data_IF_755416743474
#
_entry.id   IF_755416743474
#
_cell.length_a   1.000
_cell.length_b   1.000
_cell.length_c   1.000
_cell.angle_alpha   90.00
_cell.angle_beta   90.00
_cell.angle_gamma   90.00
#
_symmetry.space_group_name_H-M   'P 1'
#
loop_
_entity.id
_entity.type
_entity.pdbx_description
1 polymer ?
#
# COMPACT_ATOMS: atom_id res chain seq x y z
N UNK A 1 -3.54 -14.99 -5.50
CA UNK A 1 -4.29 -14.18 -5.15
C UNK A 1 -3.59 -12.66 -4.32
N UNK A 2 -4.69 -11.95 -4.92
CA UNK A 2 -4.27 -10.35 -4.66
C UNK A 2 -4.71 -10.46 -3.34
N UNK A 3 -3.81 -9.53 -2.58
CA UNK A 3 -3.48 -8.98 -1.07
C UNK A 3 -4.33 -7.85 -0.78
N UNK A 4 -5.05 -7.31 -1.83
CA UNK A 4 -5.75 -6.18 -1.02
C UNK A 4 -7.00 -6.16 -1.80
N UNK A 5 -7.52 -6.99 -2.52
CA UNK A 5 -8.84 -7.81 -2.84
C UNK A 5 -9.02 -8.27 -1.54
N UNK A 6 -7.85 -9.26 -0.45
CA UNK A 6 -8.53 -10.22 0.04
C UNK A 6 -8.88 -8.96 1.66
N UNK A 7 -8.27 -8.55 1.57
CA UNK A 7 -8.01 -7.23 2.86
C UNK A 7 -9.33 -6.26 2.32
N UNK A 8 -10.00 -5.68 1.15
CA UNK A 8 -11.17 -5.43 1.15
C UNK A 8 -12.54 -6.34 1.09
N UNK A 9 -12.25 -7.23 1.10
CA UNK A 9 -13.54 -7.82 1.59
C UNK A 9 -13.21 -8.62 2.97
N UNK A 10 -12.41 -8.63 3.22
CA UNK A 10 -12.69 -8.61 4.74
C UNK A 10 -12.55 -7.72 5.84
N UNK A 11 -12.03 -6.67 5.73
CA UNK A 11 -12.46 -5.19 6.68
C UNK A 11 -12.77 -3.78 5.70
N UNK A 12 -13.03 -4.45 5.01
CA UNK A 12 -13.40 -2.91 3.54
C UNK A 12 -12.81 -1.88 2.87
N UNK A 13 -13.16 -1.19 2.45
CA UNK A 13 -12.19 -0.55 1.43
C UNK A 13 -11.63 0.82 2.40
N UNK A 14 -12.29 1.31 3.24
CA UNK A 14 -11.66 2.35 4.28
C UNK A 14 -10.36 1.68 5.16
N UNK A 15 -10.72 0.80 5.76
CA UNK A 15 -9.45 -0.14 6.25
C UNK A 15 -8.68 -0.69 5.47
N UNK A 16 -8.71 -0.79 4.35
CA UNK A 16 -7.83 -1.32 3.64
C UNK A 16 -6.75 -0.49 2.98
N UNK A 17 -7.50 1.11 2.43
CA UNK A 17 -7.02 2.03 2.20
C UNK A 17 -6.18 2.89 3.25
N UNK A 18 -6.39 2.59 4.67
CA UNK A 18 -5.55 3.01 5.74
C UNK A 18 -4.74 2.27 5.96
N UNK A 19 -4.89 0.88 6.33
CA UNK A 19 -3.73 -0.29 6.29
C UNK A 19 -2.40 0.21 5.02
N UNK A 20 -3.11 0.45 4.10
CA UNK A 20 -2.14 0.45 2.57
C UNK A 20 -0.97 1.79 3.21
N UNK A 21 -1.91 2.57 3.14
CA UNK A 21 -1.18 4.23 3.98
C UNK A 21 -0.32 4.33 4.51
N UNK A 22 -0.65 3.22 5.93
CA UNK A 22 0.68 2.72 6.96
C UNK A 22 2.10 2.07 6.50
N UNK A 23 1.34 1.37 5.41
CA UNK A 23 2.54 0.07 4.62
C UNK A 23 3.56 1.04 3.99
N UNK A 24 3.35 1.87 3.46
CA UNK A 24 3.71 2.85 2.16
C UNK A 24 4.87 3.22 3.37
N UNK A 25 4.39 4.20 4.30
CA UNK A 25 5.18 4.77 5.35
C UNK A 25 6.10 3.89 5.60
N UNK A 26 6.05 2.57 6.25
CA UNK A 26 6.91 1.60 6.65
C UNK A 26 7.74 1.25 5.64
N UNK A 27 7.10 1.02 4.65
CA UNK A 27 8.44 0.63 3.61
C UNK A 27 9.08 1.50 3.02
N UNK A 28 8.99 2.86 2.31
CA UNK A 28 9.73 4.10 2.34
C UNK A 28 10.53 4.36 3.29
N UNK A 29 10.76 4.33 4.86
CA UNK A 29 11.19 4.22 5.97
C UNK A 29 12.41 2.91 5.70
N UNK A 30 11.84 2.07 5.26
CA UNK A 30 13.03 0.86 5.29
C UNK A 30 13.82 0.74 4.00
N UNK A 31 13.11 1.67 2.80
CA UNK A 31 13.76 1.75 1.50
C UNK A 31 15.20 3.09 1.87
N UNK A 32 14.62 3.78 2.57
CA UNK A 32 15.69 5.11 3.10
C UNK A 32 16.84 4.87 3.95
N UNK A 33 17.25 3.26 4.62
CA UNK A 33 17.89 3.48 5.41
C UNK A 33 18.48 2.81 4.54
N UNK A 34 19.84 2.92 4.71
CA UNK A 34 20.87 2.23 3.51
C UNK A 34 21.95 1.06 4.34
N UNK A 35 21.35 0.75 5.78
CA UNK A 35 22.05 -0.73 6.30
C UNK A 35 21.19 -1.17 7.03
N UNK A 36 20.06 -1.89 6.59
CA UNK A 36 18.91 -2.67 6.27
C UNK A 36 18.07 -2.89 5.48
N UNK A 37 17.88 -4.20 4.75
CA UNK A 37 16.93 -4.92 3.65
C UNK A 37 17.24 -4.75 2.67
N UNK A 38 18.86 -4.48 2.48
CA UNK A 38 19.27 -4.44 1.26
C UNK A 38 18.67 -5.47 -0.15
N UNK A 39 17.99 -6.38 0.02
CA UNK A 39 17.37 -7.68 -0.67
C UNK A 39 16.09 -7.33 -1.33
N UNK A 40 15.65 -6.75 -0.19
CA UNK A 40 14.29 -6.37 -0.10
C UNK A 40 13.08 -4.78 -0.52
N UNK A 41 14.80 -4.23 -0.66
CA UNK A 41 14.37 -2.81 -1.18
C UNK A 41 13.77 -2.75 -2.44
N UNK A 42 14.09 -3.50 -3.62
CA UNK A 42 13.06 -3.38 -5.00
C UNK A 42 11.89 -3.79 -4.98
N UNK A 43 11.82 -4.72 -4.34
CA UNK A 43 10.69 -5.76 -3.94
C UNK A 43 9.49 -4.39 -2.90
N UNK A 44 10.03 -4.22 -1.95
CA UNK A 44 9.19 -3.13 -1.10
C UNK A 44 8.92 -1.71 -1.85
N UNK A 45 9.84 -1.64 -2.62
CA UNK A 45 9.31 -0.04 -4.00
C UNK A 45 8.18 -0.57 -5.27
N UNK A 46 8.62 -1.60 -5.63
CA UNK A 46 7.47 -2.33 -6.59
C UNK A 46 6.06 -2.14 -5.67
N UNK A 47 6.03 -2.53 -4.39
CA UNK A 47 4.77 -2.95 -3.50
C UNK A 47 4.30 -1.44 -3.29
N UNK A 48 5.57 0.10 -3.55
CA UNK A 48 4.72 0.72 -2.93
C UNK A 48 4.31 1.31 -3.90
N UNK A 49 4.57 1.13 -5.26
CA UNK A 49 4.12 1.31 -6.75
C UNK A 49 2.25 1.14 -6.90
N UNK A 50 2.36 -0.09 -6.36
CA UNK A 50 1.04 -1.36 -6.61
C UNK A 50 0.10 -0.18 -5.61
N UNK A 51 0.80 0.14 -4.62
CA UNK A 51 -0.01 1.09 -3.30
C UNK A 51 -0.73 2.10 -3.86
N UNK A 52 0.37 2.85 -4.07
CA UNK A 52 0.06 4.22 -4.74
C UNK A 52 -1.07 4.07 -5.51
N UNK A 53 -1.18 3.50 -6.88
CA UNK A 53 -1.75 3.19 -8.05
C UNK A 53 -3.51 2.73 -7.41
N UNK A 54 -3.15 1.89 -6.41
CA UNK A 54 -4.37 1.29 -5.52
C UNK A 54 -5.25 2.85 -5.00
N UNK A 55 -4.46 3.75 -4.01
CA UNK A 55 -4.69 4.64 -3.67
C UNK A 55 -5.56 5.74 -4.37
N UNK A 56 -4.83 5.90 -5.54
CA UNK A 56 -4.93 6.76 -6.34
C UNK A 56 -6.60 6.69 -6.97
N UNK A 57 -6.97 5.27 -7.70
CA UNK A 57 -8.25 4.67 -7.95
C UNK A 57 -9.17 4.56 -6.55
N UNK A 58 -8.97 4.64 -5.93
CA UNK A 58 -10.05 4.50 -4.51
C UNK A 58 -10.71 6.06 -4.03
N UNK A 59 -9.44 6.88 -4.36
CA UNK A 59 -9.45 8.98 -3.97
C UNK A 59 -10.63 8.90 -5.53
N UNK A 60 -10.41 8.53 -6.83
CA UNK A 60 -11.38 8.28 -7.88
C UNK A 60 -12.85 8.39 -7.65
N UNK A 61 -12.91 7.38 -6.67
CA UNK A 61 -14.35 6.88 -6.74
C UNK A 61 -15.42 7.85 -6.02
N UNK A 62 -16.40 8.24 -6.61
CA UNK A 62 -17.35 9.14 -6.38
C UNK A 62 -17.51 9.20 -4.62
N UNK A 63 -17.27 9.92 -4.02
CA UNK A 63 -17.49 10.05 -2.74
C UNK A 63 -19.26 9.69 -2.63
N UNK A 64 -20.00 8.69 -2.78
CA UNK A 64 -21.32 8.18 -2.52
C UNK A 64 -21.80 9.34 -0.75
N UNK A 65 -21.36 10.18 -0.76
CA UNK A 65 -22.09 10.95 0.45
C UNK A 65 -23.88 11.17 0.58
#
# INVERSE_FOLDING_TARGET
MDRIALLERRDGLEATARWIERTIEVYEAAIADPDRYGMYKEKMAREVEIFRDYLSRVKELPLQR
#
